data_IF_963357256691
#
_entry.id   IF_963357256691
#
_cell.length_a   1.000
_cell.length_b   1.000
_cell.length_c   1.000
_cell.angle_alpha   90.00
_cell.angle_beta   90.00
_cell.angle_gamma   90.00
#
_symmetry.space_group_name_H-M   'P 1'
#
loop_
_entity.id
_entity.type
_entity.pdbx_description
1 polymer ?
#
# COMPACT_ATOMS: atom_id res chain seq x y z
N UNK A 1 12.86 -11.12 -46.33
CA UNK A 1 12.31 -11.36 -44.88
C UNK A 1 10.66 -11.36 -45.23
N UNK A 2 10.22 -12.57 -44.79
CA UNK A 2 8.92 -13.08 -45.39
C UNK A 2 7.88 -12.47 -44.17
N UNK A 3 6.72 -12.26 -44.60
CA UNK A 3 5.58 -11.71 -44.23
C UNK A 3 5.76 -12.38 -42.65
N UNK A 4 5.83 -13.46 -42.34
CA UNK A 4 5.67 -14.27 -41.51
C UNK A 4 6.74 -13.47 -40.45
N UNK A 5 7.60 -13.60 -40.51
CA UNK A 5 8.96 -13.61 -39.97
C UNK A 5 8.94 -12.04 -38.78
N UNK A 6 7.94 -10.54 -39.69
CA UNK A 6 7.57 -9.65 -39.23
C UNK A 6 6.38 -9.91 -38.23
N UNK A 7 5.31 -10.88 -38.57
CA UNK A 7 4.08 -11.29 -37.63
C UNK A 7 5.00 -11.53 -36.18
N UNK A 8 5.34 -12.57 -35.88
CA UNK A 8 6.56 -13.16 -34.87
C UNK A 8 7.10 -12.04 -34.13
N UNK A 9 7.66 -11.33 -34.78
CA UNK A 9 8.58 -10.20 -33.98
C UNK A 9 7.65 -9.52 -33.63
N UNK A 10 6.60 -8.91 -34.19
CA UNK A 10 5.85 -7.96 -33.84
C UNK A 10 4.65 -8.37 -32.71
N UNK A 11 3.93 -9.83 -32.81
CA UNK A 11 3.78 -10.53 -31.60
C UNK A 11 4.65 -10.44 -29.96
N UNK A 12 5.82 -10.52 -30.50
CA UNK A 12 6.95 -10.79 -29.15
C UNK A 12 6.83 -9.67 -28.88
N UNK A 13 7.43 -8.35 -29.35
CA UNK A 13 7.22 -7.31 -28.93
C UNK A 13 6.03 -6.57 -28.35
N UNK A 14 4.82 -7.45 -29.05
CA UNK A 14 3.23 -6.73 -28.32
C UNK A 14 3.32 -7.90 -26.73
N UNK A 15 3.96 -8.83 -26.72
CA UNK A 15 4.07 -9.40 -25.24
C UNK A 15 5.43 -8.68 -24.22
N UNK A 16 6.31 -8.36 -24.90
CA UNK A 16 6.99 -7.19 -24.22
C UNK A 16 6.42 -6.15 -23.80
N UNK A 17 5.70 -5.18 -24.52
CA UNK A 17 5.00 -4.27 -23.97
C UNK A 17 3.76 -4.64 -22.56
N UNK A 18 3.13 -5.78 -22.99
CA UNK A 18 2.04 -6.25 -22.02
C UNK A 18 3.06 -6.62 -20.59
N UNK A 19 4.34 -7.34 -20.48
CA UNK A 19 5.15 -7.46 -19.27
C UNK A 19 5.16 -5.97 -18.72
N UNK A 20 5.05 -5.00 -19.52
CA UNK A 20 5.78 -4.00 -19.34
C UNK A 20 7.51 -3.63 -18.91
N UNK A 21 7.71 -2.83 -17.74
CA UNK A 21 9.38 -2.46 -17.65
C UNK A 21 10.00 -3.81 -16.46
N UNK A 22 9.22 -4.15 -15.68
CA UNK A 22 9.56 -5.22 -14.70
C UNK A 22 10.04 -4.49 -13.37
N UNK A 23 9.97 -2.94 -13.54
CA UNK A 23 10.20 -2.59 -12.35
C UNK A 23 9.22 -2.44 -11.58
N UNK A 24 9.42 -2.86 -10.13
CA UNK A 24 8.70 -2.67 -8.94
C UNK A 24 9.01 -1.14 -8.50
N UNK A 25 7.79 -1.05 -7.52
CA UNK A 25 7.69 0.42 -6.37
C UNK A 25 9.21 0.25 -5.84
N UNK A 26 9.86 1.54 -5.55
CA UNK A 26 11.40 1.65 -5.80
C UNK A 26 11.22 1.87 -3.80
N UNK A 27 10.44 2.67 -3.42
CA UNK A 27 10.54 2.78 -2.30
C UNK A 27 9.30 2.15 -1.10
N UNK A 28 9.39 1.17 -0.45
CA UNK A 28 8.51 0.90 0.62
C UNK A 28 9.65 0.67 2.00
N UNK A 29 10.76 1.65 2.08
CA UNK A 29 11.14 1.79 3.05
C UNK A 29 10.10 1.47 4.50
N UNK A 30 10.69 1.05 5.64
CA UNK A 30 9.31 0.89 6.79
C UNK A 30 9.77 2.18 7.51
N UNK A 31 9.00 3.60 8.20
CA UNK A 31 9.61 4.34 8.79
C UNK A 31 9.66 3.89 10.35
N UNK A 32 10.65 4.02 11.04
CA UNK A 32 11.16 3.49 12.36
C UNK A 32 9.82 4.10 13.56
N UNK A 33 9.62 2.78 14.05
CA UNK A 33 9.01 2.69 15.08
C UNK A 33 9.78 3.60 16.30
N UNK A 34 8.55 5.08 16.28
CA UNK A 34 9.02 5.92 17.51
C UNK A 34 8.18 5.42 18.64
N UNK A 35 9.07 5.15 19.96
CA UNK A 35 8.37 4.48 21.18
C UNK A 35 7.38 5.10 21.12
N UNK A 36 6.41 4.20 22.27
CA UNK A 36 5.05 4.73 22.66
C UNK A 36 5.05 6.15 24.03
N UNK A 37 4.43 6.37 23.92
CA UNK A 37 4.05 7.74 24.75
C UNK A 37 4.00 7.11 25.97
N UNK A 38 4.53 7.86 27.14
CA UNK A 38 4.98 7.48 28.27
C UNK A 38 3.50 7.52 29.23
N UNK A 39 3.45 6.82 29.91
CA UNK A 39 1.98 6.36 30.81
C UNK A 39 1.90 7.77 31.77
N UNK A 40 0.35 7.75 31.43
CA UNK A 40 0.29 9.26 32.88
C UNK A 40 0.85 8.86 34.47
N UNK A 41 1.32 10.33 34.58
CA UNK A 41 1.87 10.05 35.86
C UNK A 41 0.39 10.46 37.36
N UNK A 42 -0.77 10.32 36.42
CA UNK A 42 -1.86 11.22 37.15
C UNK A 42 -2.89 10.03 37.17
N UNK A 43 -3.59 10.43 38.65
CA UNK A 43 -4.67 9.42 38.74
C UNK A 43 -5.97 9.72 38.03
N UNK A 44 -7.10 8.75 38.43
CA UNK A 44 -8.64 9.04 38.20
C UNK A 44 -9.36 8.77 36.78
N UNK A 45 -10.71 9.54 36.58
CA UNK A 45 -11.00 8.81 35.14
C UNK A 45 -10.51 8.72 33.48
N UNK A 46 -9.85 10.05 33.85
CA UNK A 46 -9.13 10.66 32.93
C UNK A 46 -7.91 10.16 32.37
N UNK A 47 -7.16 9.78 33.73
CA UNK A 47 -5.73 8.38 33.39
C UNK A 47 -6.45 7.35 33.06
N UNK A 48 -7.04 6.77 33.12
CA UNK A 48 -8.04 5.65 32.54
C UNK A 48 -8.21 5.68 31.42
N UNK A 49 -9.18 7.05 30.99
CA UNK A 49 -9.57 7.36 29.40
C UNK A 49 -8.08 7.33 28.89
N UNK A 50 -7.12 8.26 29.06
CA UNK A 50 -5.59 8.34 28.77
C UNK A 50 -4.92 6.96 28.43
N UNK A 51 -5.14 5.82 29.18
CA UNK A 51 -4.18 4.34 29.43
C UNK A 51 -5.26 3.90 27.90
N UNK A 52 -6.46 4.23 27.82
CA UNK A 52 -7.79 3.28 26.90
C UNK A 52 -7.07 3.67 25.83
N UNK A 53 -7.19 4.94 25.65
CA UNK A 53 -6.70 5.72 24.09
C UNK A 53 -5.29 5.35 23.67
N UNK A 54 -4.45 5.17 24.78
CA UNK A 54 -2.80 5.05 24.20
C UNK A 54 -2.90 3.38 23.69
N UNK A 55 -3.52 2.85 24.44
CA UNK A 55 -3.68 1.07 24.18
C UNK A 55 -4.44 0.98 22.78
N UNK A 56 -5.36 1.67 22.29
CA UNK A 56 -6.29 1.37 21.48
C UNK A 56 -4.97 2.55 20.09
N UNK A 57 -4.81 3.51 19.88
CA UNK A 57 -3.58 3.83 19.26
C UNK A 57 -2.49 2.56 18.96
N UNK A 58 -2.13 1.93 19.97
CA UNK A 58 -0.94 0.88 20.02
C UNK A 58 -1.19 -0.53 19.33
N UNK A 59 -2.46 -0.88 19.15
CA UNK A 59 -3.06 -1.69 18.47
C UNK A 59 -3.31 -1.51 17.26
N UNK A 60 -3.89 -0.68 16.83
CA UNK A 60 -3.65 0.19 15.63
C UNK A 60 -2.61 0.27 15.13
N UNK A 61 -1.25 0.93 15.23
CA UNK A 61 0.09 1.00 14.97
C UNK A 61 0.21 -0.47 14.53
N UNK A 62 0.43 -1.41 15.45
CA UNK A 62 0.72 -2.54 15.05
C UNK A 62 -0.03 -3.62 14.14
N UNK A 63 -1.19 -3.25 13.74
CA UNK A 63 -2.41 -3.56 12.77
C UNK A 63 -1.67 -2.96 11.64
N UNK A 64 -1.09 -1.82 11.35
CA UNK A 64 -0.78 -1.09 10.46
C UNK A 64 0.53 -1.33 9.65
N UNK A 65 1.32 -1.79 11.02
CA UNK A 65 2.77 -2.49 10.74
C UNK A 65 2.75 -3.85 10.14
N UNK A 66 1.89 -4.48 10.41
CA UNK A 66 1.36 -5.95 9.89
C UNK A 66 1.09 -5.79 8.72
N UNK A 67 0.08 -5.13 8.40
CA UNK A 67 -0.27 -4.56 7.00
C UNK A 67 0.58 -4.43 5.82
N UNK A 68 1.64 -3.32 6.49
CA UNK A 68 2.23 -2.70 5.61
C UNK A 68 3.76 -3.98 5.24
N UNK A 69 3.94 -5.29 6.49
CA UNK A 69 4.92 -6.13 6.32
C UNK A 69 4.35 -6.94 5.21
N UNK A 70 2.95 -7.49 5.22
CA UNK A 70 2.54 -8.34 4.07
C UNK A 70 2.48 -7.75 3.00
N UNK A 71 2.35 -6.41 2.90
CA UNK A 71 1.88 -5.61 1.72
C UNK A 71 3.30 -5.60 0.98
N UNK A 72 4.60 -5.54 2.00
CA UNK A 72 5.93 -5.42 1.43
C UNK A 72 6.51 -6.69 0.82
N UNK A 73 5.50 -7.73 1.30
CA UNK A 73 6.31 -9.12 0.90
C UNK A 73 5.25 -9.44 -0.46
N UNK A 74 4.70 -8.88 -0.75
CA UNK A 74 3.74 -8.65 -1.83
C UNK A 74 4.24 -8.49 -2.85
N UNK A 75 4.56 -6.94 -2.59
CA UNK A 75 5.49 -6.45 -4.13
C UNK A 75 7.07 -6.81 -4.14
N UNK A 76 7.43 -7.37 -3.02
CA UNK A 76 8.76 -8.13 -3.24
C UNK A 76 8.09 -9.45 -4.23
N UNK A 77 7.30 -9.99 -4.06
CA UNK A 77 7.27 -11.48 -4.73
C UNK A 77 6.59 -11.09 -6.34
N UNK A 78 5.81 -9.70 -6.23
CA UNK A 78 5.72 -9.09 -7.53
C UNK A 78 6.91 -8.94 -8.56
N UNK A 79 7.95 -7.94 -7.72
CA UNK A 79 9.08 -7.65 -8.71
C UNK A 79 9.70 -9.37 -9.11
N UNK A 80 9.42 -10.20 -8.25
CA UNK A 80 10.15 -11.68 -8.84
C UNK A 80 9.46 -12.01 -10.02
N UNK A 81 7.96 -12.19 -9.76
CA UNK A 81 6.98 -12.62 -11.37
C UNK A 81 7.71 -11.69 -11.75
N UNK A 82 7.30 -10.63 -12.23
CA UNK A 82 7.74 -9.63 -13.37
C UNK A 82 9.33 -9.98 -14.12
N UNK A 83 10.14 -10.31 -13.39
CA UNK A 83 11.78 -10.60 -13.36
C UNK A 83 11.85 -12.28 -14.43
N UNK A 84 10.81 -13.04 -13.75
CA UNK A 84 10.62 -14.22 -14.24
C UNK A 84 10.32 -13.92 -15.92
N UNK A 85 9.00 -13.46 -15.82
CA UNK A 85 8.46 -13.44 -16.87
C UNK A 85 9.14 -12.67 -18.05
N UNK A 86 10.43 -11.44 -17.65
CA UNK A 86 11.13 -10.94 -18.72
C UNK A 86 12.09 -11.77 -19.33
N UNK A 87 12.44 -12.85 -18.27
CA UNK A 87 13.85 -13.79 -18.75
C UNK A 87 13.23 -14.64 -19.56
N UNK A 88 11.98 -15.49 -19.52
CA UNK A 88 11.16 -16.26 -19.98
C UNK A 88 11.15 -16.02 -21.72
N UNK A 89 10.56 -14.64 -21.35
CA UNK A 89 10.56 -13.57 -23.06
C UNK A 89 12.07 -13.45 -23.66
N UNK A 90 12.84 -13.38 -23.13
CA UNK A 90 13.67 -12.35 -24.00
C UNK A 90 14.57 -14.39 -23.92
N UNK A 91 14.29 -15.26 -23.61
CA UNK A 91 14.93 -16.69 -23.78
C UNK A 91 14.30 -17.34 -25.56
N UNK A 92 12.83 -16.81 -25.34
CA UNK A 92 11.97 -16.99 -26.43
C UNK A 92 12.16 -16.34 -27.63
N UNK A 93 12.89 -15.03 -27.72
CA UNK A 93 13.28 -13.95 -28.77
C UNK A 93 14.57 -14.39 -29.31
N UNK A 94 15.39 -15.15 -28.29
CA UNK A 94 16.65 -15.91 -28.50
C UNK A 94 16.33 -16.92 -29.21
N UNK A 95 15.56 -18.02 -28.78
CA UNK A 95 15.14 -19.25 -29.35
C UNK A 95 14.70 -18.98 -30.96
N UNK A 96 13.98 -18.02 -31.10
CA UNK A 96 13.38 -17.00 -32.41
C UNK A 96 14.88 -16.82 -33.20
N UNK A 97 15.42 -16.26 -33.05
CA UNK A 97 16.49 -15.73 -33.22
C UNK A 97 17.17 -16.97 -33.76
N UNK A 98 17.26 -18.22 -33.32
CA UNK A 98 17.73 -19.12 -33.84
C UNK A 98 17.52 -19.83 -34.75
N UNK A 99 15.97 -20.10 -34.59
CA UNK A 99 15.31 -20.61 -35.63
C UNK A 99 15.27 -20.12 -36.98
N UNK A 100 15.09 -18.72 -37.12
CA UNK A 100 15.77 -17.75 -38.01
C UNK A 100 16.42 -17.93 -38.71
N UNK A 101 18.03 -17.80 -37.31
CA UNK A 101 19.44 -18.45 -38.25
C UNK A 101 19.74 -19.66 -38.87
N UNK A 102 18.91 -20.55 -38.27
CA UNK A 102 19.38 -22.19 -38.80
C UNK A 102 18.07 -22.57 -39.70
N UNK A 103 17.08 -22.12 -39.95
CA UNK A 103 16.41 -21.96 -41.19
C UNK A 103 16.44 -20.86 -42.55
N UNK A 104 17.39 -20.21 -42.24
CA UNK A 104 17.88 -18.85 -43.85
C UNK A 104 18.51 -19.57 -44.35
N UNK A 105 19.29 -20.79 -44.70
CA UNK A 105 19.64 -21.22 -45.90
C UNK A 105 18.60 -22.03 -46.55
N UNK A 106 17.48 -22.51 -45.71
CA UNK A 106 16.54 -22.97 -46.74
C UNK A 106 15.38 -22.23 -47.16
N UNK A 107 15.52 -20.81 -46.79
CA UNK A 107 14.52 -19.90 -47.08
C UNK A 107 13.42 -19.57 -48.09
N UNK A 108 14.15 -19.99 -49.15
CA UNK A 108 13.57 -19.58 -50.39
C UNK A 108 12.84 -21.17 -51.12
N UNK A 109 13.09 -22.28 -50.26
CA UNK A 109 12.16 -22.91 -50.38
C UNK A 109 11.06 -23.33 -49.83
N UNK A 110 9.70 -24.23 -50.37
CA UNK A 110 8.52 -24.54 -49.59
C UNK A 110 8.55 -25.31 -48.54
N UNK A 111 9.65 -25.84 -48.28
CA UNK A 111 10.08 -26.53 -46.63
C UNK A 111 10.52 -25.69 -46.15
N UNK A 112 11.48 -24.90 -46.21
CA UNK A 112 11.88 -23.61 -45.35
C UNK A 112 11.19 -22.57 -44.51
N UNK A 113 9.57 -22.14 -45.82
CA UNK A 113 9.00 -21.32 -45.53
C UNK A 113 7.82 -22.41 -44.22
N UNK A 114 7.58 -23.60 -44.74
CA UNK A 114 6.62 -24.11 -44.09
C UNK A 114 7.48 -24.46 -42.33
N UNK A 115 8.51 -24.78 -42.37
CA UNK A 115 9.36 -24.40 -40.70
C UNK A 115 9.51 -23.47 -40.18
N UNK A 116 9.22 -22.25 -41.15
CA UNK A 116 9.42 -21.13 -40.11
C UNK A 116 8.34 -20.74 -39.77
N UNK A 117 6.99 -21.02 -40.34
CA UNK A 117 5.64 -20.71 -39.91
C UNK A 117 5.98 -21.49 -38.67
N UNK A 118 5.90 -22.88 -38.72
CA UNK A 118 5.72 -23.86 -37.67
C UNK A 118 6.36 -23.20 -36.11
N UNK A 119 8.08 -22.85 -36.26
CA UNK A 119 9.01 -22.40 -35.26
C UNK A 119 8.40 -20.95 -35.02
N UNK A 120 7.56 -20.20 -35.90
CA UNK A 120 7.00 -18.77 -35.28
C UNK A 120 5.37 -18.93 -34.72
N UNK A 121 4.58 -19.98 -34.98
CA UNK A 121 3.54 -20.38 -34.22
C UNK A 121 3.62 -20.99 -32.62
N UNK A 122 4.91 -21.74 -32.75
CA UNK A 122 5.36 -21.91 -31.50
C UNK A 122 5.81 -21.16 -30.47
N UNK A 123 6.58 -20.39 -30.98
CA UNK A 123 6.88 -19.10 -30.15
C UNK A 123 6.31 -18.09 -29.38
N UNK A 124 5.33 -18.01 -30.60
CA UNK A 124 3.82 -17.02 -30.18
C UNK A 124 3.32 -17.84 -28.90
N UNK A 125 2.43 -18.98 -29.32
CA UNK A 125 2.10 -19.89 -28.46
C UNK A 125 3.09 -19.85 -26.67
N UNK A 126 4.60 -20.27 -26.53
CA UNK A 126 4.87 -19.87 -25.69
C UNK A 126 4.88 -18.35 -25.06
N UNK A 127 5.27 -17.41 -25.66
CA UNK A 127 5.29 -16.19 -25.32
C UNK A 127 3.46 -15.95 -24.71
N UNK A 128 2.18 -16.32 -25.33
CA UNK A 128 1.11 -16.07 -24.54
C UNK A 128 1.32 -17.09 -23.04
N UNK A 129 1.38 -17.57 -22.70
CA UNK A 129 1.20 -18.91 -22.33
C UNK A 129 2.50 -18.15 -20.90
N UNK A 130 3.96 -17.28 -21.21
CA UNK A 130 4.23 -16.52 -20.57
C UNK A 130 3.67 -15.49 -19.80
N UNK A 131 2.83 -14.78 -20.31
CA UNK A 131 2.24 -13.50 -20.22
C UNK A 131 0.96 -14.34 -19.41
N UNK A 132 -0.11 -15.49 -19.68
CA UNK A 132 -0.90 -15.96 -19.01
C UNK A 132 -0.47 -16.55 -17.54
N UNK A 133 0.16 -16.92 -17.57
CA UNK A 133 1.06 -17.46 -16.01
C UNK A 133 1.59 -16.28 -15.57
N UNK A 134 2.46 -15.22 -15.81
CA UNK A 134 2.42 -14.06 -15.22
C UNK A 134 1.44 -13.39 -14.65
N UNK A 135 0.26 -13.19 -15.81
CA UNK A 135 -1.16 -12.82 -14.86
C UNK A 135 -1.40 -13.41 -14.16
N UNK A 136 -1.84 -14.96 -14.06
CA UNK A 136 -2.40 -15.46 -13.06
C UNK A 136 -1.84 -15.52 -11.68
N UNK A 137 -0.22 -15.81 -11.76
CA UNK A 137 0.71 -15.58 -10.50
C UNK A 137 0.36 -13.70 -9.60
N UNK A 138 0.41 -13.14 -10.74
CA UNK A 138 -0.10 -11.57 -10.02
C UNK A 138 -1.81 -11.33 -9.06
N UNK A 139 -2.20 -12.36 -10.19
CA UNK A 139 -3.96 -12.20 -9.45
C UNK A 139 -4.19 -12.96 -8.19
N UNK A 140 -2.87 -14.13 -7.80
CA UNK A 140 -2.82 -14.74 -6.69
C UNK A 140 -2.12 -13.51 -5.46
N UNK A 141 -0.59 -13.50 -6.12
CA UNK A 141 -0.75 -12.33 -5.35
C UNK A 141 -1.40 -11.09 -4.53
N UNK A 142 -1.84 -10.55 -5.38
CA UNK A 142 -3.10 -9.67 -5.25
C UNK A 142 -4.31 -10.09 -4.09
N UNK A 143 -4.40 -11.26 -4.56
CA UNK A 143 -5.50 -12.23 -3.10
C UNK A 143 -4.42 -12.32 -1.86
N UNK A 144 -3.79 -12.11 -1.64
CA UNK A 144 -2.66 -12.26 -0.01
C UNK A 144 -2.42 -10.42 0.19
N UNK A 145 -2.92 -9.86 -0.83
CA UNK A 145 -2.63 -8.32 0.58
C UNK A 145 -3.69 -8.26 1.58
N UNK A 146 -3.47 -7.49 2.55
CA UNK A 146 -4.19 -7.65 3.54
C UNK A 146 -5.07 -6.91 3.49
N UNK A 147 -6.46 -6.67 3.70
CA UNK A 147 -7.36 -5.93 3.82
C UNK A 147 -7.43 -4.96 4.79
N UNK A 148 -6.64 -3.57 4.32
CA UNK A 148 -6.54 -2.45 5.60
C UNK A 148 -7.54 -2.20 6.30
N UNK A 149 -8.07 -2.24 7.60
CA UNK A 149 -8.85 -1.97 8.45
C UNK A 149 -9.17 -0.87 8.05
N UNK A 150 -10.69 -0.31 7.75
CA UNK A 150 -11.42 1.23 7.44
C UNK A 150 -11.20 1.78 8.58
N UNK A 151 -11.11 1.21 9.55
CA UNK A 151 -10.78 1.94 11.04
C UNK A 151 -9.00 2.91 11.18
N UNK A 152 -8.63 2.16 10.68
CA UNK A 152 -7.03 2.65 10.37
C UNK A 152 -7.30 3.61 9.76
N UNK A 153 -7.99 3.62 8.70
CA UNK A 153 -8.11 4.87 7.49
C UNK A 153 -8.88 5.73 8.14
N UNK A 154 -10.16 5.62 8.64
CA UNK A 154 -11.21 6.73 9.65
C UNK A 154 -10.46 7.18 11.19
N UNK A 155 -8.83 6.50 11.55
CA UNK A 155 -8.11 7.53 12.51
C UNK A 155 -7.43 8.35 11.91
N UNK A 156 -7.10 8.35 10.78
CA UNK A 156 -5.85 9.01 10.13
C UNK A 156 -6.78 9.62 9.20
N UNK A 157 -7.98 9.75 9.05
CA UNK A 157 -9.30 11.06 8.72
C UNK A 157 -9.60 11.08 9.16
N UNK A 158 -9.98 10.85 10.67
CA UNK A 158 -10.57 11.36 11.53
C UNK A 158 -9.68 12.18 12.79
N UNK A 159 -9.25 13.63 12.79
CA UNK A 159 -8.98 14.33 14.22
C UNK A 159 -9.65 13.52 14.81
N UNK A 160 -9.13 12.59 15.92
CA UNK A 160 -9.60 12.22 17.28
C UNK A 160 -10.35 13.23 17.88
N UNK A 161 -11.44 13.53 17.66
CA UNK A 161 -11.78 14.64 18.91
C UNK A 161 -11.84 13.72 20.05
N UNK A 162 -11.44 14.54 20.60
CA UNK A 162 -11.02 14.03 21.89
C UNK A 162 -12.27 15.75 22.42
N UNK A 163 -13.81 14.85 21.94
CA UNK A 163 -14.61 15.85 21.83
C UNK A 163 -14.69 16.14 23.38
N UNK A 164 -14.39 17.04 23.94
CA UNK A 164 -14.19 17.66 25.38
C UNK A 164 -16.26 17.21 25.68
N UNK A 165 -16.93 16.34 26.57
CA UNK A 165 -17.88 16.47 27.18
C UNK A 165 -18.61 17.73 26.78
N UNK A 166 -19.34 18.26 25.89
CA UNK A 166 -20.34 19.30 25.44
C UNK A 166 -19.05 20.47 25.80
N UNK A 167 -18.37 21.20 24.32
CA UNK A 167 -17.68 22.62 24.82
C UNK A 167 -15.85 22.50 25.03
N UNK A 168 -15.17 23.57 24.78
CA UNK A 168 -13.68 23.64 25.19
C UNK A 168 -13.65 24.48 25.93
N UNK A 169 -12.90 24.02 27.25
CA UNK A 169 -12.19 25.22 28.83
C UNK A 169 -11.75 26.17 27.32
N UNK A 170 -12.08 27.46 28.24
CA UNK A 170 -11.28 28.77 27.59
C UNK A 170 -10.26 29.02 28.40
N UNK A 171 -10.52 29.28 29.29
CA UNK A 171 -9.89 29.52 30.94
C UNK A 171 -10.31 29.24 31.77
N UNK A 172 -10.00 29.49 33.35
CA UNK A 172 -10.39 29.36 34.72
C UNK A 172 -10.03 30.53 35.60
N UNK A 173 -10.60 30.75 36.29
CA UNK A 173 -10.20 32.19 37.27
C UNK A 173 -10.73 31.86 38.67
N UNK A 174 -9.82 32.28 39.52
CA UNK A 174 -10.34 31.60 40.93
C UNK A 174 -11.77 32.62 40.90
N UNK A 175 -12.59 31.62 41.93
CA UNK A 175 -13.77 32.10 42.54
C UNK A 175 -13.77 33.48 43.91
N UNK A 176 -13.85 34.29 43.69
CA UNK A 176 -13.86 35.55 44.96
C UNK A 176 -14.46 34.76 45.98
N UNK A 177 -15.97 34.59 46.11
CA UNK A 177 -16.95 34.31 46.54
C UNK A 177 -17.15 32.81 47.47
N UNK A 178 -16.29 31.87 46.50
CA UNK A 178 -16.71 30.19 47.07
C UNK A 178 -14.94 29.76 47.07
N UNK A 179 -14.49 28.67 47.05
CA UNK A 179 -13.66 28.40 47.15
C UNK A 179 -14.09 27.41 45.90
N UNK A 180 -12.67 27.61 44.81
CA UNK A 180 -12.86 26.88 43.56
C UNK A 180 -12.12 28.21 42.56
N UNK A 181 -12.60 27.71 41.49
CA UNK A 181 -12.23 28.32 40.41
C UNK A 181 -13.98 28.47 38.78
N UNK A 182 -14.20 29.45 38.66
CA UNK A 182 -15.13 29.53 37.61
C UNK A 182 -14.26 29.59 36.28
N UNK A 183 -14.82 28.27 35.86
CA UNK A 183 -14.35 28.22 34.32
C UNK A 183 -15.24 28.41 33.10
N UNK A 184 -14.56 28.93 31.86
CA UNK A 184 -15.64 29.35 30.75
C UNK A 184 -15.34 28.38 29.88
N UNK A 185 -16.33 28.10 29.61
CA UNK A 185 -16.58 26.64 28.24
C UNK A 185 -17.33 27.55 27.23
N UNK A 186 -16.73 27.63 25.74
CA UNK A 186 -17.32 27.75 24.48
C UNK A 186 -17.81 26.88 24.33
N UNK A 187 -19.15 26.48 24.19
CA UNK A 187 -20.34 25.53 23.19
C UNK A 187 -19.77 25.32 21.56
N UNK A 188 -20.45 24.16 21.15
CA UNK A 188 -20.77 23.70 19.57
C UNK A 188 -20.83 24.79 18.96
N UNK A 189 -22.21 25.47 19.57
CA UNK A 189 -23.00 26.36 18.86
C UNK A 189 -22.29 28.10 19.24
N UNK A 190 -21.53 28.36 19.39
CA UNK A 190 -20.83 29.76 20.27
C UNK A 190 -21.59 30.44 21.21
N UNK A 191 -22.17 29.61 22.23
CA UNK A 191 -22.47 30.22 23.84
C UNK A 191 -21.55 29.68 24.67
N UNK A 192 -21.57 30.51 25.42
CA UNK A 192 -20.44 30.49 26.67
C UNK A 192 -21.16 30.21 28.06
N UNK A 193 -20.37 29.19 28.72
CA UNK A 193 -21.27 28.44 29.79
C UNK A 193 -20.22 29.01 30.80
N UNK A 194 -20.70 29.06 32.15
CA UNK A 194 -19.75 29.26 33.33
C UNK A 194 -20.19 28.11 34.27
N UNK A 195 -19.04 27.39 34.90
CA UNK A 195 -19.14 26.73 35.51
C UNK A 195 -18.17 26.51 36.68
N UNK A 196 -18.57 26.20 38.33
CA UNK A 196 -17.68 25.72 39.37
C UNK A 196 -17.18 25.08 39.27
N UNK A 197 -15.85 24.69 39.39
CA UNK A 197 -14.73 24.08 39.48
C UNK A 197 -14.29 23.94 41.10
N UNK A 198 -14.16 22.65 41.61
CA UNK A 198 -12.88 22.76 43.20
C UNK A 198 -11.59 22.85 42.77
N UNK A 199 -11.73 22.60 41.10
CA UNK A 199 -9.74 22.93 40.64
C UNK A 199 -9.48 23.40 39.71
N UNK A 200 -8.12 24.06 39.22
CA UNK A 200 -7.98 24.73 38.16
C UNK A 200 -7.89 23.53 36.92
N UNK A 201 -8.76 23.59 36.50
CA UNK A 201 -8.55 21.75 35.06
C UNK A 201 -7.96 23.36 33.47
N UNK A 202 -7.62 24.17 33.86
CA UNK A 202 -6.51 24.76 32.40
C UNK A 202 -5.52 24.88 32.87
N UNK A 203 -4.74 24.06 34.08
CA UNK A 203 -3.38 24.16 34.68
C UNK A 203 -1.87 25.30 34.64
N UNK A 204 -2.84 26.48 34.79
CA UNK A 204 -2.53 27.86 35.15
C UNK A 204 -1.78 28.59 33.50
N UNK A 205 -2.48 27.59 32.29
CA UNK A 205 -2.17 28.74 31.12
C UNK A 205 -3.45 29.79 31.34
N UNK A 206 -2.67 31.29 31.06
CA UNK A 206 -3.41 32.61 30.54
C UNK A 206 -4.89 32.04 29.34
#
# INVERSE_FOLDING_TARGET
MSDAEHLVDAHLAAARRVLGTGAGPTEWATPNQTGSPASPNWDGETAERARTATQHLENLRDELHQARSTAATVFAEASTISRDAHSALEAIETAWANDKATLKPMADSAFGKGALLQAGIARINEAHNVVATAAARFAEAAQRLPEVPRTALAVAAGQVALEPPAGYIIWCTPASLVPGFICEFLQSDGSIIWRHSPIDITGGMP
#
